data_IF_131140289148
#
_entry.id   IF_131140289148
#
_cell.length_a   1.000
_cell.length_b   1.000
_cell.length_c   1.000
_cell.angle_alpha   90.00
_cell.angle_beta   90.00
_cell.angle_gamma   90.00
#
_symmetry.space_group_name_H-M   'P 1'
#
loop_
_entity.id
_entity.type
_entity.pdbx_description
1 polymer ?
#
# COMPACT_ATOMS: atom_id res chain seq x y z
N UNK A 1 -7.07 7.02 -14.67
CA UNK A 1 -5.72 6.00 -14.27
C UNK A 1 -5.56 5.23 -13.51
N UNK A 2 -4.82 3.75 -13.24
CA UNK A 2 -4.15 3.01 -12.11
C UNK A 2 -3.15 3.76 -11.73
N UNK A 3 -2.54 4.26 -10.85
CA UNK A 3 -1.45 4.56 -10.35
C UNK A 3 -0.27 3.49 -10.28
N UNK A 4 0.84 3.91 -11.12
CA UNK A 4 2.02 2.70 -10.37
C UNK A 4 2.75 2.43 -9.68
N UNK A 5 3.54 1.42 -9.50
CA UNK A 5 4.07 1.00 -8.15
C UNK A 5 5.64 2.18 -8.30
N UNK A 6 5.58 2.52 -9.44
CA UNK A 6 6.90 3.58 -9.68
C UNK A 6 6.42 5.22 -9.24
N UNK A 7 5.06 5.58 -9.66
CA UNK A 7 4.29 6.09 -9.51
C UNK A 7 4.26 6.57 -7.56
N UNK A 8 4.09 5.48 -7.43
CA UNK A 8 4.01 5.56 -5.56
C UNK A 8 5.35 6.38 -4.84
N UNK A 9 6.14 5.60 -5.66
CA UNK A 9 7.19 5.54 -4.98
C UNK A 9 7.91 6.93 -4.77
N UNK A 10 8.14 7.62 -6.46
CA UNK A 10 7.88 8.76 -6.46
C UNK A 10 7.12 9.87 -5.64
N UNK A 11 5.89 9.87 -5.43
CA UNK A 11 5.23 10.50 -4.33
C UNK A 11 5.59 10.36 -3.07
N UNK A 12 6.11 8.86 -2.11
CA UNK A 12 6.66 8.97 -1.41
C UNK A 12 7.98 9.06 -0.94
N UNK A 13 8.89 9.59 -1.63
CA UNK A 13 10.63 9.91 -1.84
C UNK A 13 11.11 8.79 -1.74
N UNK A 14 10.82 7.29 -1.96
CA UNK A 14 11.55 5.89 -1.14
C UNK A 14 11.26 5.08 -2.67
N UNK A 15 12.04 4.03 -2.50
CA UNK A 15 11.79 2.80 -3.76
C UNK A 15 10.69 1.83 -2.26
N UNK A 16 10.16 1.41 -3.60
CA UNK A 16 8.99 0.55 -3.23
C UNK A 16 8.81 -0.97 -3.98
N UNK A 17 8.85 -1.59 -3.61
CA UNK A 17 8.51 -3.41 -4.03
C UNK A 17 7.25 -3.54 -4.12
N UNK A 18 6.70 -4.63 -4.99
CA UNK A 18 5.23 -5.84 -4.69
C UNK A 18 5.82 -6.55 -3.64
N UNK A 19 4.45 -6.89 -3.23
CA UNK A 19 4.78 -8.04 -1.87
C UNK A 19 3.87 -9.08 -2.75
N UNK A 20 2.99 -8.45 -3.36
CA UNK A 20 1.54 -9.81 -3.99
C UNK A 20 0.34 -8.59 -4.63
N UNK A 21 -0.74 -9.40 -4.55
CA UNK A 21 -2.00 -9.26 -4.74
C UNK A 21 -3.05 -9.37 -3.94
N UNK A 22 -4.03 -9.38 -3.71
CA UNK A 22 -4.80 -9.48 -3.09
C UNK A 22 -5.82 -10.14 -3.30
N UNK A 23 -7.01 -11.65 -3.34
CA UNK A 23 -7.21 -12.41 -4.42
C UNK A 23 -8.55 -11.80 -5.19
N UNK A 24 -9.40 -11.20 -4.15
CA UNK A 24 -10.74 -10.57 -4.41
C UNK A 24 -10.86 -8.97 -4.96
N UNK A 25 -10.14 -8.45 -4.20
CA UNK A 25 -9.93 -6.90 -4.59
C UNK A 25 -9.09 -6.55 -6.33
N UNK A 26 -8.07 -7.76 -6.47
CA UNK A 26 -6.73 -7.61 -6.84
C UNK A 26 -6.07 -5.97 -6.11
N UNK A 27 -6.01 -5.77 -5.11
CA UNK A 27 -5.10 -4.73 -4.62
C UNK A 27 -3.76 -5.08 -4.32
N UNK A 28 -3.10 -4.39 -5.03
CA UNK A 28 -1.72 -4.42 -4.79
C UNK A 28 -0.89 -4.37 -3.95
N UNK A 29 -0.40 -5.34 -3.09
CA UNK A 29 0.14 -4.80 -1.87
C UNK A 29 1.62 -4.44 -1.82
N UNK A 30 2.37 -3.52 -1.42
CA UNK A 30 3.51 -3.00 -1.61
C UNK A 30 4.04 -2.37 -0.33
N UNK A 31 5.58 -2.83 0.27
CA UNK A 31 6.48 -1.80 0.57
C UNK A 31 7.40 -1.37 0.49
N UNK A 32 7.79 -0.28 1.17
CA UNK A 32 8.74 0.61 1.12
C UNK A 32 10.00 0.35 1.77
N UNK A 33 10.98 0.57 1.14
CA UNK A 33 12.83 0.63 2.05
C UNK A 33 12.64 1.10 3.46
N UNK A 34 11.51 1.88 3.88
CA UNK A 34 11.64 2.04 5.30
C UNK A 34 10.50 0.57 6.23
N UNK A 35 10.08 0.06 5.54
CA UNK A 35 9.44 -0.96 5.91
C UNK A 35 8.02 -1.28 5.80
N UNK A 36 7.53 0.19 5.45
CA UNK A 36 5.87 0.86 5.43
C UNK A 36 5.14 0.06 4.51
N UNK A 37 3.95 -0.65 5.12
CA UNK A 37 3.25 -1.04 3.90
C UNK A 37 2.05 -0.14 3.62
N UNK A 38 1.67 -0.60 2.38
CA UNK A 38 0.76 -0.25 1.16
C UNK A 38 -0.35 -0.92 0.38
N UNK A 39 -1.48 -0.58 0.30
CA UNK A 39 -2.77 -1.53 -1.09
C UNK A 39 -3.03 0.10 -1.82
N UNK A 40 -2.57 -0.74 -3.36
CA UNK A 40 -3.03 0.28 -4.32
C UNK A 40 -4.22 -0.70 -5.18
N UNK A 41 -5.15 0.16 -5.19
CA UNK A 41 -6.28 -0.35 -5.93
C UNK A 41 -6.83 0.73 -7.20
N UNK A 42 -8.13 0.51 -7.66
CA UNK A 42 -8.81 1.08 -9.01
C UNK A 42 -9.07 2.63 -7.93
N UNK A 43 -9.41 2.64 -6.85
CA UNK A 43 -10.12 3.46 -6.19
C UNK A 43 -8.55 4.44 -5.09
N UNK A 44 -7.63 4.01 -5.31
CA UNK A 44 -6.27 4.62 -4.59
C UNK A 44 -5.21 4.12 -4.15
N UNK A 45 -4.55 4.99 -3.46
CA UNK A 45 -3.16 4.49 -2.73
C UNK A 45 -3.83 4.20 -1.05
N UNK A 46 -3.43 2.94 -0.12
CA UNK A 46 -4.02 3.37 0.82
C UNK A 46 -2.73 3.17 1.64
N UNK A 47 -2.54 3.64 3.21
CA UNK A 47 -1.70 3.29 3.98
C UNK A 47 -2.02 2.32 5.14
N UNK A 48 -0.91 1.01 5.39
CA UNK A 48 -1.63 -0.18 5.79
C UNK A 48 -1.13 0.16 7.35
N UNK A 49 0.39 0.39 7.31
CA UNK A 49 1.15 0.13 8.77
C UNK A 49 2.38 0.35 8.77
N UNK A 50 3.25 0.88 9.78
CA UNK A 50 4.91 0.94 9.54
C UNK A 50 5.27 -0.28 9.54
N UNK A 51 5.28 -1.22 9.70
CA UNK A 51 6.04 -2.52 9.21
C UNK A 51 4.89 -3.55 8.62
N UNK A 52 5.51 -4.74 8.36
CA UNK A 52 4.82 -6.04 8.48
C UNK A 52 3.80 -6.30 9.34
N UNK A 53 4.04 -6.05 10.56
CA UNK A 53 3.19 -7.04 11.32
C UNK A 53 1.53 -6.40 11.64
N UNK A 54 1.87 -4.63 11.80
CA UNK A 54 0.77 -3.75 11.68
C UNK A 54 -0.14 -4.00 10.03
N UNK A 55 0.42 -3.99 9.09
CA UNK A 55 -0.03 -4.12 8.02
C UNK A 55 -1.18 -5.62 8.20
N UNK A 56 -0.28 -6.52 8.77
CA UNK A 56 -1.43 -7.79 8.77
C UNK A 56 -2.24 -7.34 9.60
N UNK A 57 -2.10 -6.43 10.12
CA UNK A 57 -3.12 -6.68 11.79
C UNK A 57 -4.03 -5.87 11.70
N UNK A 58 -4.23 -4.58 10.15
CA UNK A 58 -4.82 -4.07 9.47
C UNK A 58 -6.02 -4.80 8.69
N UNK A 59 -5.14 -6.03 7.99
CA UNK A 59 -5.44 -6.21 6.84
C UNK A 59 -6.34 -7.73 7.22
N UNK A 60 -6.24 -8.48 8.31
CA UNK A 60 -6.67 -9.79 9.18
C UNK A 60 -8.04 -9.24 9.70
N UNK A 61 -7.79 -8.17 10.17
CA UNK A 61 -8.83 -7.67 11.21
C UNK A 61 -10.00 -6.75 10.56
N UNK A 62 -10.07 -6.34 9.17
CA UNK A 62 -11.12 -5.89 8.58
C UNK A 62 -11.05 -4.08 8.83
N UNK A 63 -9.68 -3.93 9.74
CA UNK A 63 -9.27 -2.26 9.64
C UNK A 63 -9.25 -1.66 8.42
N UNK A 64 -10.11 -0.26 8.42
CA UNK A 64 -10.39 0.39 7.00
C UNK A 64 -8.90 1.52 7.07
N UNK A 65 -7.83 1.31 5.95
CA UNK A 65 -6.72 1.65 6.01
C UNK A 65 -6.81 3.39 5.59
N UNK A 66 -5.66 4.06 5.58
CA UNK A 66 -5.84 5.76 5.99
C UNK A 66 -5.59 5.61 4.05
N UNK A 67 -6.54 6.68 3.71
CA UNK A 67 -6.27 6.92 1.98
C UNK A 67 -4.92 8.02 2.11
N UNK A 68 -3.96 7.49 1.24
CA UNK A 68 -3.33 8.55 0.91
C UNK A 68 -3.73 9.60 -0.47
N UNK A 69 -3.28 11.14 0.24
CA UNK A 69 -4.04 12.04 -0.31
C UNK A 69 -2.29 12.97 -1.25
N UNK A 70 -2.08 12.85 -2.06
CA UNK A 70 -2.06 14.01 -2.56
C UNK A 70 -1.60 15.24 -1.85
N UNK A 71 -0.79 15.97 -1.42
CA UNK A 71 -0.26 17.09 -0.15
C UNK A 71 -0.47 17.86 -1.09
#
# INVERSE_FOLDING_TARGET
MARTLADLGRALGTDVCPLGAETDTRALLAIDALGRAYALDHTGDWYLGPDIDHALATLVSGIRPARLTAG
#
